data_IF_918747906536
#
_entry.id   IF_918747906536
#
_cell.length_a   1.000
_cell.length_b   1.000
_cell.length_c   1.000
_cell.angle_alpha   90.00
_cell.angle_beta   90.00
_cell.angle_gamma   90.00
#
_symmetry.space_group_name_H-M   'P 1'
#
loop_
_entity.id
_entity.type
_entity.pdbx_description
1 polymer ?
#
# COMPACT_ATOMS: atom_id res chain seq x y z
N UNK A 1 -40.19 36.97 9.50
CA UNK A 1 -39.41 36.36 10.67
C UNK A 1 -38.96 35.35 9.50
N UNK A 2 -37.89 34.29 8.68
CA UNK A 2 -37.77 33.09 8.72
C UNK A 2 -36.33 32.59 8.35
N UNK A 3 -35.69 32.23 9.20
CA UNK A 3 -34.54 31.50 9.33
C UNK A 3 -34.34 30.28 8.43
N UNK A 4 -33.43 31.02 7.18
CA UNK A 4 -33.29 29.70 6.16
C UNK A 4 -31.93 29.32 6.81
N UNK A 5 -32.07 27.77 7.01
CA UNK A 5 -31.10 27.45 7.54
C UNK A 5 -31.10 26.23 6.78
N UNK A 6 -29.57 26.89 5.69
CA UNK A 6 -29.10 26.18 4.48
C UNK A 6 -28.11 25.25 5.06
N UNK A 7 -28.65 24.15 5.23
CA UNK A 7 -27.94 22.70 5.11
C UNK A 7 -27.58 22.42 4.08
N UNK A 8 -25.90 22.78 4.16
CA UNK A 8 -25.24 22.67 2.91
C UNK A 8 -24.50 20.85 2.96
N UNK A 9 -25.55 20.02 2.76
CA UNK A 9 -25.05 18.88 2.41
C UNK A 9 -23.65 18.84 1.07
N UNK A 10 -22.77 18.84 1.58
CA UNK A 10 -22.16 18.72 0.35
C UNK A 10 -21.90 16.97 0.60
N UNK A 11 -22.98 16.77 -0.97
CA UNK A 11 -22.66 15.30 -1.39
C UNK A 11 -21.10 15.05 -1.97
N UNK A 12 -20.94 14.11 -1.24
CA UNK A 12 -19.47 13.83 -1.69
C UNK A 12 -20.27 12.89 -3.03
N UNK A 13 -19.84 13.26 -3.93
CA UNK A 13 -20.34 12.78 -5.32
C UNK A 13 -19.05 11.34 -5.36
N UNK A 14 -19.95 10.34 -4.99
CA UNK A 14 -19.02 9.06 -4.81
C UNK A 14 -18.83 8.57 -6.80
N UNK A 15 -17.72 9.07 -7.19
CA UNK A 15 -17.48 8.85 -8.84
C UNK A 15 -17.91 7.02 -8.82
N UNK A 16 -18.62 7.24 -10.33
CA UNK A 16 -18.57 6.06 -10.45
C UNK A 16 -16.92 4.93 -10.75
N UNK A 17 -17.48 4.06 -10.19
CA UNK A 17 -16.36 2.65 -10.41
C UNK A 17 -15.74 2.25 -12.03
N UNK A 18 -14.52 2.53 -11.97
CA UNK A 18 -13.69 2.41 -12.77
C UNK A 18 -13.13 1.30 -13.55
N UNK A 19 -13.33 0.74 -14.43
CA UNK A 19 -12.85 -0.50 -15.05
C UNK A 19 -10.86 -0.54 -15.01
N UNK A 20 -10.65 -1.36 -14.37
CA UNK A 20 -9.13 -1.54 -13.89
C UNK A 20 -8.67 -1.43 -15.13
N UNK A 21 -7.26 -0.21 -15.09
CA UNK A 21 -6.48 -0.41 -16.30
C UNK A 21 -5.39 -1.65 -17.09
N UNK A 22 -5.61 -2.15 -18.10
CA UNK A 22 -4.60 -2.98 -18.99
C UNK A 22 -3.50 -2.65 -18.70
N UNK A 23 -2.66 -1.33 -18.95
CA UNK A 23 -1.63 -0.56 -19.22
C UNK A 23 -1.31 0.08 -18.15
N UNK A 24 0.44 -0.35 -17.83
CA UNK A 24 0.83 0.69 -16.38
C UNK A 24 1.01 1.95 -16.53
N UNK A 25 1.11 2.47 -18.00
CA UNK A 25 0.49 4.17 -17.98
C UNK A 25 -0.68 4.64 -17.26
N UNK A 26 -1.84 4.09 -17.55
CA UNK A 26 -3.24 4.05 -17.15
C UNK A 26 -2.87 3.94 -15.74
N UNK A 27 -2.00 2.71 -15.34
CA UNK A 27 -2.31 2.74 -13.32
C UNK A 27 -1.49 4.13 -12.93
N UNK A 28 -0.54 4.57 -13.40
CA UNK A 28 -0.10 5.55 -12.92
C UNK A 28 -0.80 6.98 -13.50
N UNK A 29 -2.15 7.24 -13.70
CA UNK A 29 -2.89 8.46 -13.65
C UNK A 29 -3.95 7.98 -12.47
N UNK A 30 -4.11 6.73 -12.13
CA UNK A 30 -4.75 6.66 -10.74
C UNK A 30 -3.81 7.05 -9.87
N UNK A 31 -2.71 6.72 -9.73
CA UNK A 31 -1.76 7.30 -8.70
C UNK A 31 -2.08 8.00 -7.82
N UNK A 32 -1.91 9.66 -8.14
CA UNK A 32 -2.58 10.10 -6.89
C UNK A 32 -4.05 10.09 -6.44
N UNK A 33 -5.04 9.31 -7.05
CA UNK A 33 -6.42 9.40 -6.58
C UNK A 33 -6.46 8.15 -5.55
N UNK A 34 -5.55 7.16 -6.09
CA UNK A 34 -5.22 5.99 -4.85
C UNK A 34 -4.54 6.73 -4.05
N UNK A 35 -3.38 7.50 -3.85
CA UNK A 35 -3.03 8.40 -2.62
C UNK A 35 -3.93 8.93 -1.94
N UNK A 36 -4.06 9.59 -2.52
CA UNK A 36 -5.35 10.11 -1.70
C UNK A 36 -6.49 9.18 -0.82
N UNK A 37 -7.13 8.51 -1.63
CA UNK A 37 -7.82 7.40 -0.98
C UNK A 37 -7.24 6.70 0.46
N UNK A 38 -6.08 6.26 0.09
CA UNK A 38 -5.55 5.65 1.28
C UNK A 38 -4.48 6.57 2.33
N UNK A 39 -4.51 7.80 2.05
CA UNK A 39 -4.37 8.96 3.11
C UNK A 39 -5.71 9.47 3.83
N UNK A 40 -6.37 9.44 3.42
CA UNK A 40 -8.12 9.58 4.21
C UNK A 40 -8.36 8.90 4.64
N UNK A 41 -8.32 7.19 4.71
CA UNK A 41 -7.79 5.95 5.28
C UNK A 41 -7.17 6.40 6.42
N UNK A 42 -6.09 6.82 6.28
CA UNK A 42 -4.94 7.17 6.94
C UNK A 42 -5.21 7.71 8.48
N UNK A 43 -5.14 9.10 7.61
CA UNK A 43 -5.75 10.06 8.93
C UNK A 43 -7.43 9.53 9.66
N UNK A 44 -8.15 8.83 9.06
CA UNK A 44 -9.14 8.34 10.05
C UNK A 44 -8.77 7.34 10.99
N UNK A 45 -7.35 7.51 11.21
CA UNK A 45 -7.23 6.23 11.98
C UNK A 45 -6.83 4.67 11.85
N UNK A 46 -6.86 4.60 10.58
CA UNK A 46 -6.84 3.33 10.08
C UNK A 46 -5.17 3.29 8.99
N UNK A 47 -4.24 2.74 9.74
CA UNK A 47 -2.89 2.38 9.08
C UNK A 47 -3.72 1.93 7.81
N UNK A 48 -2.55 2.13 6.68
CA UNK A 48 -2.65 1.16 5.03
C UNK A 48 -2.93 0.16 5.56
N UNK A 49 -3.19 -0.99 5.43
CA UNK A 49 -2.77 -2.28 5.64
C UNK A 49 -3.38 -3.17 4.75
N UNK A 50 -3.42 -4.17 4.30
CA UNK A 50 -3.88 -4.79 3.17
C UNK A 50 -5.38 -4.86 3.01
N UNK A 51 -6.21 -4.44 4.64
CA UNK A 51 -7.98 -4.52 4.33
C UNK A 51 -8.02 -3.28 3.65
N UNK A 52 -7.59 -2.03 3.99
CA UNK A 52 -7.46 -0.47 3.24
C UNK A 52 -7.06 -1.01 1.94
N UNK A 53 -5.91 -1.69 1.54
CA UNK A 53 -5.82 -1.61 0.05
C UNK A 53 -7.03 -2.21 -0.18
N UNK A 54 -7.25 -3.41 0.36
CA UNK A 54 -8.45 -3.92 -0.49
C UNK A 54 -10.11 -2.95 -0.87
N UNK A 55 -10.20 -2.70 0.32
CA UNK A 55 -11.44 -1.83 0.32
C UNK A 55 -11.06 0.03 -0.58
N UNK A 56 -10.37 -0.03 -0.91
CA UNK A 56 -9.64 1.06 -1.68
C UNK A 56 -10.01 0.65 -3.73
N UNK A 57 -9.40 -0.05 -3.26
CA UNK A 57 -9.62 -1.51 -4.65
C UNK A 57 -10.64 -1.48 -5.16
N UNK A 58 -12.00 -1.85 -3.89
CA UNK A 58 -13.23 -2.06 -4.29
C UNK A 58 -14.21 -0.69 -4.51
N UNK A 59 -13.72 0.41 -3.84
CA UNK A 59 -14.33 1.90 -3.78
C UNK A 59 -13.71 2.60 -5.47
N UNK A 60 -12.56 1.70 -5.64
CA UNK A 60 -12.26 2.68 -7.12
C UNK A 60 -12.89 1.57 -8.51
N UNK A 61 -13.10 0.40 -8.42
CA UNK A 61 -13.17 -0.34 -9.33
C UNK A 61 -14.35 -1.65 -9.32
N UNK A 62 -15.17 -1.31 -8.20
CA UNK A 62 -16.22 -1.60 -7.46
C UNK A 62 -16.35 -3.19 -7.12
N UNK A 63 -17.46 -3.66 -6.53
CA UNK A 63 -17.48 -4.81 -5.85
C UNK A 63 -17.40 -5.86 -6.87
N UNK A 64 -17.58 -6.30 -8.12
CA UNK A 64 -17.14 -7.29 -9.31
C UNK A 64 -15.70 -7.32 -9.71
N UNK A 65 -14.62 -6.38 -9.04
CA UNK A 65 -13.47 -6.42 -9.53
C UNK A 65 -13.16 -7.95 -9.25
N UNK A 66 -11.95 -8.47 -10.61
CA UNK A 66 -11.68 -10.04 -10.27
C UNK A 66 -10.62 -9.93 -9.61
N UNK A 67 -10.27 -11.32 -9.23
CA UNK A 67 -9.23 -11.53 -8.31
C UNK A 67 -7.53 -10.96 -9.13
N UNK A 68 -7.37 -11.46 -9.98
CA UNK A 68 -6.46 -10.80 -10.83
C UNK A 68 -6.47 -9.22 -11.21
N UNK A 69 -7.45 -8.77 -11.21
CA UNK A 69 -7.31 -6.97 -11.25
C UNK A 69 -7.03 -6.56 -9.70
N UNK A 70 -7.64 -7.26 -9.10
CA UNK A 70 -7.44 -6.90 -7.39
C UNK A 70 -5.80 -7.83 -7.02
N UNK A 71 -5.25 -8.08 -7.62
CA UNK A 71 -3.85 -8.80 -7.08
C UNK A 71 -2.93 -7.39 -8.11
N UNK A 72 -3.56 -7.15 -9.38
CA UNK A 72 -2.58 -6.18 -9.96
C UNK A 72 -2.61 -4.69 -8.85
N UNK A 73 -4.04 -4.47 -8.88
CA UNK A 73 -3.95 -3.33 -7.80
C UNK A 73 -3.43 -3.38 -6.63
N UNK A 74 -3.31 -4.58 -6.04
CA UNK A 74 -2.37 -4.68 -4.90
C UNK A 74 -0.65 -4.74 -4.99
N UNK A 75 -0.24 -5.09 -6.24
CA UNK A 75 1.10 -4.81 -6.74
C UNK A 75 1.64 -3.58 -7.09
N UNK A 76 0.54 -2.78 -7.67
CA UNK A 76 0.90 -1.67 -7.91
C UNK A 76 0.58 -0.52 -6.43
N UNK A 77 -0.34 -0.87 -5.43
CA UNK A 77 -0.52 0.25 -4.42
C UNK A 77 -0.22 -0.01 -3.66
N UNK A 78 0.54 -1.54 -3.12
CA UNK A 78 1.71 -1.50 -1.82
C UNK A 78 2.63 -0.48 -1.67
N UNK A 79 3.40 -0.05 -3.01
CA UNK A 79 4.77 0.89 -2.59
C UNK A 79 4.05 2.13 -2.23
N UNK A 80 2.92 2.44 -2.70
CA UNK A 80 2.27 4.08 -1.92
C UNK A 80 1.79 3.42 -0.77
N UNK A 81 1.36 2.68 -0.17
CA UNK A 81 1.09 2.52 0.91
C UNK A 81 2.04 2.44 2.04
N UNK A 82 2.89 1.84 1.66
CA UNK A 82 4.83 1.89 2.50
C UNK A 82 4.87 3.07 2.57
N UNK A 83 5.04 4.09 1.45
CA UNK A 83 5.24 5.44 1.44
C UNK A 83 4.79 5.98 2.73
N UNK A 84 2.96 5.94 2.14
CA UNK A 84 2.04 6.87 2.91
C UNK A 84 2.66 5.97 4.56
N UNK A 85 2.29 5.16 4.90
CA UNK A 85 2.74 4.72 6.46
C UNK A 85 4.02 4.93 7.17
N UNK A 86 5.14 4.59 6.18
CA UNK A 86 6.16 5.48 6.72
C UNK A 86 6.53 7.27 7.30
N UNK A 87 5.54 7.92 5.89
CA UNK A 87 5.52 9.57 5.90
C UNK A 87 4.90 9.23 7.95
N UNK A 88 3.90 8.76 8.14
CA UNK A 88 3.25 9.23 9.27
C UNK A 88 4.07 8.60 10.84
N UNK A 89 4.71 7.37 10.25
CA UNK A 89 5.52 6.97 11.26
C UNK A 89 6.69 8.39 12.01
N UNK A 90 7.10 8.60 10.67
CA UNK A 90 8.27 9.87 10.71
C UNK A 90 7.63 11.17 11.45
N UNK A 91 6.59 11.34 11.24
CA UNK A 91 5.69 12.63 12.31
C UNK A 91 5.49 11.70 13.83
N UNK A 92 5.83 10.59 13.84
CA UNK A 92 6.00 10.38 15.42
C UNK A 92 6.91 9.57 16.27
N UNK A 93 8.36 9.91 15.55
CA UNK A 93 9.65 10.39 15.32
C UNK A 93 10.53 8.53 15.88
N UNK A 94 9.45 7.52 15.86
CA UNK A 94 10.02 5.79 16.11
C UNK A 94 9.01 5.29 15.61
N UNK A 95 9.34 3.90 15.36
CA UNK A 95 8.24 2.33 15.25
C UNK A 95 8.67 1.97 15.87
N UNK A 96 7.57 2.25 16.94
CA UNK A 96 6.90 1.59 17.82
C UNK A 96 8.22 1.79 19.21
N UNK A 97 8.57 0.43 19.80
CA UNK A 97 9.34 0.85 21.01
C UNK A 97 10.63 0.41 20.63
N UNK A 98 11.10 0.14 19.07
CA UNK A 98 12.43 0.01 18.58
C UNK A 98 13.01 0.95 18.43
N UNK A 99 14.36 1.53 19.07
CA UNK A 99 15.31 2.38 18.56
C UNK A 99 15.81 2.45 17.07
N UNK A 100 15.30 2.01 16.27
CA UNK A 100 15.21 2.10 14.85
C UNK A 100 14.96 3.46 14.16
N UNK A 101 15.18 4.80 13.53
CA UNK A 101 15.01 5.72 13.42
C UNK A 101 14.16 5.22 12.02
N UNK A 102 12.88 5.56 11.74
CA UNK A 102 12.41 5.74 10.32
C UNK A 102 12.64 6.39 9.25
N UNK A 103 13.70 7.10 9.43
CA UNK A 103 14.52 7.43 8.33
C UNK A 103 15.92 6.48 7.79
N UNK A 104 16.09 5.48 8.52
CA UNK A 104 17.00 4.42 8.40
C UNK A 104 16.46 3.39 7.75
N UNK A 105 15.03 3.59 8.06
CA UNK A 105 14.16 2.30 7.39
C UNK A 105 13.87 2.77 6.15
N UNK A 106 13.49 4.19 5.73
CA UNK A 106 13.40 4.34 4.41
C UNK A 106 14.13 4.67 3.38
N UNK A 107 15.43 4.84 3.58
CA UNK A 107 16.51 4.65 2.76
C UNK A 107 17.36 3.60 2.70
N UNK A 108 17.06 2.25 3.21
CA UNK A 108 17.81 0.97 3.18
C UNK A 108 16.53 0.31 2.29
N UNK A 109 14.91 0.53 2.40
CA UNK A 109 13.95 0.42 1.47
C UNK A 109 14.15 1.38 0.03
N UNK A 110 14.30 1.78 0.20
CA UNK A 110 15.28 2.49 -1.18
C UNK A 110 16.00 2.10 -1.94
N UNK A 111 16.83 1.80 -1.28
CA UNK A 111 18.13 1.04 -1.94
C UNK A 111 17.84 -0.33 -2.37
N UNK A 112 16.81 -1.44 -1.65
CA UNK A 112 16.07 -2.15 -1.93
C UNK A 112 15.64 -2.34 -3.44
N UNK A 113 14.38 -1.14 -3.74
CA UNK A 113 13.96 -0.81 -4.92
C UNK A 113 14.65 -0.25 -6.01
N UNK A 114 16.17 -0.24 -5.67
CA UNK A 114 17.36 -0.22 -6.66
C UNK A 114 17.71 -1.01 -7.17
N UNK A 115 18.09 -1.51 -6.27
CA UNK A 115 19.28 -2.98 -6.21
C UNK A 115 18.63 -4.50 -6.03
N UNK A 116 17.46 -4.75 -5.33
CA UNK A 116 16.63 -5.97 -5.81
C UNK A 116 15.02 -5.61 -5.86
N UNK A 117 14.16 -5.00 -7.24
CA UNK A 117 13.20 -4.33 -6.85
C UNK A 117 11.93 -5.32 -6.37
N UNK A 118 12.32 -7.10 -7.16
CA UNK A 118 11.61 -7.99 -6.78
C UNK A 118 11.68 -8.40 -5.03
N UNK A 119 12.50 -8.56 -4.56
CA UNK A 119 13.07 -8.52 -2.95
C UNK A 119 11.84 -7.16 -2.15
N UNK A 120 11.91 -5.79 -2.78
CA UNK A 120 11.12 -4.99 -2.32
C UNK A 120 10.00 -5.29 -2.73
N UNK A 121 9.30 -5.53 -3.77
CA UNK A 121 7.74 -6.33 -4.32
C UNK A 121 7.43 -7.10 -3.54
N UNK A 122 7.96 -8.25 -3.19
CA UNK A 122 7.38 -8.79 -1.78
C UNK A 122 8.00 -8.62 -0.70
N UNK A 123 8.29 -7.57 -0.06
CA UNK A 123 8.56 -6.90 1.36
C UNK A 123 7.11 -6.11 1.16
N UNK A 124 6.25 -5.58 0.26
CA UNK A 124 5.51 -4.41 -0.02
C UNK A 124 4.37 -4.93 -0.13
N UNK A 125 4.39 -6.27 -0.60
CA UNK A 125 2.86 -7.31 -0.53
C UNK A 125 2.89 -8.18 1.09
N UNK A 126 3.45 -8.44 1.63
CA UNK A 126 3.78 -9.10 2.47
C UNK A 126 3.72 -8.47 3.86
N UNK A 127 4.48 -7.08 4.31
CA UNK A 127 4.19 -6.23 5.02
C UNK A 127 3.06 -5.52 4.84
N UNK A 128 3.25 -4.19 3.73
CA UNK A 128 1.95 -3.54 3.58
C UNK A 128 1.01 -3.88 2.79
N UNK A 129 0.96 -4.97 1.78
CA UNK A 129 -0.87 -5.57 1.28
C UNK A 129 -0.87 -6.17 2.23
N UNK A 130 -0.45 -6.96 2.93
CA UNK A 130 -0.36 -8.31 4.08
C UNK A 130 -0.98 -9.23 3.36
N UNK A 131 -0.10 -9.75 2.80
CA UNK A 131 -0.34 -10.95 1.70
C UNK A 131 0.50 -12.21 2.74
N UNK A 132 -0.36 -13.20 2.42
CA UNK A 132 0.79 -14.51 2.58
C UNK A 132 2.22 -14.77 1.67
N UNK A 133 2.80 -15.36 2.28
CA UNK A 133 3.94 -15.91 1.33
C UNK A 133 3.51 -17.01 0.44
N UNK A 134 2.46 -17.50 0.72
CA UNK A 134 1.84 -18.54 -0.66
C UNK A 134 0.87 -17.47 -1.46
N UNK A 135 0.09 -16.22 -0.95
CA UNK A 135 -0.61 -15.07 -1.93
C UNK A 135 0.83 -14.13 -2.22
N UNK A 136 1.57 -14.07 -2.12
CA UNK A 136 2.61 -13.51 -2.74
C UNK A 136 3.04 -14.13 -3.48
N UNK A 137 3.88 -15.29 -3.57
CA UNK A 137 3.87 -16.26 -4.60
C UNK A 137 2.92 -16.35 -5.72
N UNK A 138 2.23 -16.35 -5.63
CA UNK A 138 1.00 -16.45 -6.45
C UNK A 138 0.73 -15.03 -7.23
N UNK A 139 1.06 -14.73 -6.49
CA UNK A 139 0.51 -12.47 -7.34
C UNK A 139 2.40 -12.31 -8.34
N UNK A 140 3.37 -13.31 -8.04
CA UNK A 140 4.37 -13.02 -8.13
C UNK A 140 4.82 -13.85 -9.37
N UNK A 141 4.26 -14.90 -9.60
CA UNK A 141 4.20 -16.62 -10.08
C UNK A 141 5.31 -17.12 -9.99
N UNK A 142 5.57 -16.95 -8.81
CA UNK A 142 7.06 -17.25 -7.81
C UNK A 142 6.69 -18.84 -7.38
N UNK A 143 7.50 -19.36 -6.71
CA UNK A 143 6.97 -20.71 -5.74
C UNK A 143 7.27 -20.14 -4.33
N UNK A 144 6.57 -20.50 -3.10
CA UNK A 144 6.13 -20.30 -1.81
C UNK A 144 7.54 -20.43 -1.24
N UNK A 145 8.82 -21.06 -1.49
CA UNK A 145 9.67 -21.30 -1.10
C UNK A 145 11.05 -20.06 -1.26
N UNK A 146 10.71 -20.05 -2.46
CA UNK A 146 11.35 -18.96 -2.99
C UNK A 146 11.01 -17.39 -2.22
N UNK A 147 9.68 -17.80 -2.17
CA UNK A 147 9.65 -16.15 -1.26
C UNK A 147 9.66 -16.18 0.01
N UNK A 148 9.35 -17.51 0.69
CA UNK A 148 9.77 -17.48 1.87
C UNK A 148 11.30 -17.15 2.29
N UNK A 149 11.86 -17.86 1.68
CA UNK A 149 13.73 -17.73 1.73
C UNK A 149 14.10 -16.03 1.42
N UNK A 150 13.16 -15.57 0.30
CA UNK A 150 13.73 -14.16 -0.19
C UNK A 150 13.47 -13.30 1.00
N UNK A 151 12.22 -13.67 1.90
CA UNK A 151 11.77 -12.24 2.66
C UNK A 151 12.66 -12.39 3.85
N UNK A 152 13.03 -13.90 3.96
CA UNK A 152 13.89 -14.05 5.57
C UNK A 152 15.51 -13.35 5.36
N UNK A 153 15.44 -13.69 3.99
CA UNK A 153 16.92 -12.87 3.80
C UNK A 153 16.90 -11.25 3.93
N UNK A 154 15.99 -10.72 3.34
CA UNK A 154 15.20 -9.38 3.48
C UNK A 154 15.47 -8.47 4.81
N UNK A 155 14.40 -9.57 5.56
CA UNK A 155 14.81 -9.44 7.30
C UNK A 155 15.80 -9.13 7.91
N UNK A 156 16.55 -10.39 7.53
CA UNK A 156 17.80 -10.64 8.23
C UNK A 156 18.87 -9.57 7.85
N UNK A 157 18.71 -8.76 6.72
CA UNK A 157 19.71 -7.64 5.82
C UNK A 157 19.13 -6.52 6.35
N UNK A 158 18.19 -6.36 6.74
CA UNK A 158 17.10 -5.02 7.19
C UNK A 158 17.53 -4.95 8.73
N UNK A 159 17.66 -6.33 9.24
CA UNK A 159 17.84 -6.38 10.61
C UNK A 159 19.37 -5.81 11.20
N UNK A 160 20.43 -6.32 10.14
CA UNK A 160 21.80 -6.02 10.44
C UNK A 160 22.28 -4.56 9.79
N UNK A 161 20.96 -3.51 9.29
CA UNK A 161 21.65 -2.03 8.75
C UNK A 161 20.60 -1.50 9.67
N UNK A 162 19.76 -1.94 10.19
CA UNK A 162 18.92 -1.04 11.38
C UNK A 162 19.28 -1.29 12.63
N UNK A 163 20.70 -1.74 13.04
CA UNK A 163 21.73 -1.66 14.46
C UNK A 163 21.70 -0.93 14.88
#
# INVERSE_FOLDING_TARGET
MVTDEDTDTTKVVEQPPVKPPVEYSAWMQLRPRIARELLDLATAGSLPTGAALKRVCRRLFGPDCSPHDETRFLIFAAPIARKIAIGLADRGDRIGDSDVKVQDLVEWLGWLDRFDPMCATMIDLHYFAGLTAKQTAAALRLSPEVVIRDLRFAKAWLQTKLI
#
